data_IF_322843573703
#
_entry.id   IF_322843573703
#
_cell.length_a   1.000
_cell.length_b   1.000
_cell.length_c   1.000
_cell.angle_alpha   90.00
_cell.angle_beta   90.00
_cell.angle_gamma   90.00
#
_symmetry.space_group_name_H-M   'P 1'
#
loop_
_entity.id
_entity.type
_entity.pdbx_description
1 polymer ?
#
# COMPACT_ATOMS: atom_id res chain seq x y z
N UNK A 1 19.13 -10.30 -20.64
CA UNK A 1 18.48 -10.88 -19.98
C UNK A 1 17.29 -9.68 -20.32
N UNK A 2 16.17 -10.54 -20.69
CA UNK A 2 14.90 -9.59 -21.41
C UNK A 2 13.64 -9.36 -20.38
N UNK A 3 14.09 -7.53 -20.51
CA UNK A 3 12.77 -6.92 -20.00
C UNK A 3 11.86 -7.09 -20.21
N UNK A 4 10.74 -8.11 -19.48
CA UNK A 4 9.26 -8.35 -19.68
C UNK A 4 8.82 -7.12 -19.25
N UNK A 5 8.10 -6.91 -20.47
CA UNK A 5 7.26 -5.67 -19.78
C UNK A 5 5.73 -5.78 -19.49
N UNK A 6 5.51 -5.54 -17.81
CA UNK A 6 4.76 -5.64 -17.26
C UNK A 6 2.76 -5.81 -18.33
N UNK A 7 2.81 -4.94 -19.12
CA UNK A 7 1.88 -4.35 -19.93
C UNK A 7 1.26 -5.58 -20.48
N UNK A 8 2.96 -6.22 -21.21
CA UNK A 8 2.15 -8.08 -22.08
C UNK A 8 1.49 -8.91 -21.29
N UNK A 9 1.80 -8.79 -19.26
CA UNK A 9 1.53 -9.68 -19.07
C UNK A 9 -0.06 -9.64 -18.74
N UNK A 10 -0.56 -8.21 -18.47
CA UNK A 10 -1.79 -7.52 -18.30
C UNK A 10 -2.79 -7.76 -19.36
N UNK A 11 -2.00 -7.65 -20.77
CA UNK A 11 -3.01 -8.10 -22.05
C UNK A 11 -3.09 -9.68 -21.57
N UNK A 12 -2.31 -10.11 -21.66
CA UNK A 12 -2.49 -11.55 -21.99
C UNK A 12 -3.27 -12.70 -20.96
N UNK A 13 -3.63 -11.85 -19.65
CA UNK A 13 -4.89 -12.29 -18.44
C UNK A 13 -6.33 -11.91 -19.12
N UNK A 14 -6.36 -10.63 -19.71
CA UNK A 14 -7.61 -9.87 -20.21
C UNK A 14 -8.01 -10.73 -21.86
N UNK A 15 -6.67 -10.98 -22.69
CA UNK A 15 -7.20 -12.11 -23.55
C UNK A 15 -7.56 -13.59 -23.25
N UNK A 16 -6.96 -13.66 -22.29
CA UNK A 16 -7.33 -15.35 -21.89
C UNK A 16 -8.94 -15.12 -21.06
N UNK A 17 -9.42 -14.10 -20.68
CA UNK A 17 -10.63 -13.91 -20.18
C UNK A 17 -11.75 -13.62 -21.51
N UNK A 18 -11.00 -13.41 -22.28
CA UNK A 18 -11.91 -12.53 -23.54
C UNK A 18 -12.28 -14.23 -24.33
N UNK A 19 -10.94 -15.23 -24.38
CA UNK A 19 -11.38 -16.15 -24.75
C UNK A 19 -12.38 -17.14 -23.86
N UNK A 20 -12.16 -17.18 -22.74
CA UNK A 20 -12.65 -18.18 -21.51
C UNK A 20 -14.31 -17.69 -21.38
N UNK A 21 -14.73 -16.19 -21.77
CA UNK A 21 -15.73 -16.04 -22.04
C UNK A 21 -16.78 -16.25 -23.53
N UNK A 22 -15.46 -16.87 -24.46
CA UNK A 22 -15.82 -17.13 -25.97
C UNK A 22 -16.69 -15.76 -26.78
N UNK A 23 -15.63 -14.58 -26.38
CA UNK A 23 -15.66 -13.22 -26.83
C UNK A 23 -14.57 -13.23 -28.17
N UNK A 24 -13.62 -13.47 -27.53
CA UNK A 24 -12.21 -13.65 -28.50
C UNK A 24 -12.22 -14.92 -29.62
N UNK A 25 -12.53 -16.18 -29.28
CA UNK A 25 -12.18 -17.34 -29.85
C UNK A 25 -13.12 -18.45 -29.47
N UNK A 26 -13.21 -19.27 -30.28
CA UNK A 26 -14.35 -20.39 -30.15
C UNK A 26 -13.60 -21.67 -29.02
N UNK A 27 -12.22 -21.36 -28.74
CA UNK A 27 -10.86 -22.26 -28.02
C UNK A 27 -11.25 -22.14 -26.64
N UNK A 28 -12.28 -22.81 -26.17
CA UNK A 28 -13.20 -22.29 -24.34
C UNK A 28 -12.37 -23.75 -24.08
N UNK A 29 -11.37 -23.99 -23.95
CA UNK A 29 -11.12 -25.66 -23.13
C UNK A 29 -11.19 -25.35 -21.82
N UNK A 30 -11.37 -24.70 -20.98
CA UNK A 30 -11.41 -24.01 -19.68
C UNK A 30 -12.45 -23.28 -19.31
N UNK A 31 -13.24 -23.55 -18.03
CA UNK A 31 -14.85 -22.44 -17.83
C UNK A 31 -14.18 -21.37 -17.26
N UNK A 32 -14.42 -19.69 -17.35
CA UNK A 32 -13.83 -19.07 -17.04
C UNK A 32 -13.40 -18.33 -15.60
N UNK A 33 -14.27 -18.73 -14.77
CA UNK A 33 -13.52 -18.95 -13.11
C UNK A 33 -13.18 -20.13 -12.37
N UNK A 34 -12.94 -21.12 -13.42
CA UNK A 34 -12.14 -22.39 -13.20
C UNK A 34 -10.83 -22.12 -12.94
N UNK A 35 -9.55 -21.39 -12.68
CA UNK A 35 -8.61 -21.27 -12.22
C UNK A 35 -8.56 -20.48 -11.12
N UNK A 36 -9.68 -19.90 -10.28
CA UNK A 36 -9.67 -19.31 -9.27
C UNK A 36 -10.24 -19.96 -7.94
N UNK A 37 -10.51 -21.15 -8.74
CA UNK A 37 -11.72 -22.48 -7.67
C UNK A 37 -10.83 -23.40 -7.43
N UNK A 38 -11.04 -23.60 -6.60
CA UNK A 38 -10.43 -25.43 -5.83
C UNK A 38 -11.04 -25.93 -5.03
N UNK A 39 -10.99 -27.62 -5.20
CA UNK A 39 -11.49 -28.40 -4.25
C UNK A 39 -13.13 -28.59 -4.61
N UNK A 40 -13.87 -28.39 -3.72
CA UNK A 40 -15.12 -28.03 -3.64
C UNK A 40 -16.01 -27.20 -4.64
N UNK A 41 -15.68 -25.76 -4.13
CA UNK A 41 -15.65 -24.77 -5.19
C UNK A 41 -16.03 -25.12 -6.30
N UNK A 42 -14.98 -25.32 -6.89
CA UNK A 42 -14.61 -25.51 -8.55
C UNK A 42 -15.49 -26.80 -8.76
N UNK A 43 -15.45 -27.58 -8.19
CA UNK A 43 -16.54 -29.09 -8.62
C UNK A 43 -18.06 -28.50 -8.38
N UNK A 44 -18.35 -27.30 -7.61
CA UNK A 44 -19.91 -26.82 -7.37
C UNK A 44 -19.91 -25.64 -8.56
N UNK A 45 -18.85 -24.88 -9.07
CA UNK A 45 -19.08 -24.08 -10.27
C UNK A 45 -19.24 -24.97 -11.68
N UNK A 46 -18.44 -25.83 -11.80
CA UNK A 46 -18.64 -26.66 -12.89
C UNK A 46 -19.54 -27.69 -13.14
N UNK A 47 -20.57 -28.10 -11.86
CA UNK A 47 -21.32 -28.60 -11.64
C UNK A 47 -22.91 -28.17 -12.06
N UNK A 48 -23.04 -26.84 -11.72
CA UNK A 48 -24.31 -25.41 -11.97
C UNK A 48 -23.76 -25.13 -13.33
N UNK A 49 -22.90 -24.59 -13.86
CA UNK A 49 -22.41 -23.84 -14.89
C UNK A 49 -22.70 -24.88 -16.31
N UNK A 50 -22.62 -26.45 -16.01
CA UNK A 50 -23.11 -27.46 -16.81
C UNK A 50 -24.87 -27.52 -17.02
N UNK A 51 -25.44 -27.27 -16.03
CA UNK A 51 -26.41 -27.50 -15.99
C UNK A 51 -27.67 -26.29 -16.32
N UNK A 52 -26.86 -25.30 -15.93
CA UNK A 52 -27.41 -23.98 -16.22
C UNK A 52 -28.60 -23.30 -16.85
N UNK A 53 -28.37 -24.38 -18.01
CA UNK A 53 -29.11 -24.25 -19.60
C UNK A 53 -30.61 -24.88 -19.40
N UNK A 54 -30.09 -26.27 -18.74
CA UNK A 54 -31.47 -27.03 -18.52
C UNK A 54 -32.15 -26.39 -17.40
N UNK A 55 -31.55 -25.77 -16.15
CA UNK A 55 -32.20 -25.13 -15.01
C UNK A 55 -33.29 -24.09 -15.68
N UNK A 56 -32.56 -23.21 -16.71
CA UNK A 56 -33.16 -21.91 -17.34
C UNK A 56 -34.13 -22.40 -18.10
N UNK A 57 -34.27 -23.62 -18.68
CA UNK A 57 -35.75 -24.03 -19.59
C UNK A 57 -36.45 -24.95 -19.03
N UNK A 58 -35.95 -24.79 -17.46
CA UNK A 58 -37.06 -25.54 -16.38
C UNK A 58 -37.57 -24.66 -15.78
N UNK A 59 -37.22 -23.17 -15.55
CA UNK A 59 -37.80 -22.35 -14.93
C UNK A 59 -38.71 -21.35 -15.79
N UNK A 60 -38.45 -21.31 -17.33
CA UNK A 60 -39.40 -20.48 -18.01
C UNK A 60 -40.86 -21.34 -17.36
N UNK A 61 -41.21 -22.24 -17.03
CA UNK A 61 -42.35 -22.57 -16.30
C UNK A 61 -42.84 -22.10 -14.57
N UNK A 62 -41.67 -21.46 -14.49
CA UNK A 62 -42.07 -21.34 -12.87
C UNK A 62 -41.67 -19.84 -12.38
N UNK A 63 -41.67 -18.89 -13.73
CA UNK A 63 -42.01 -17.21 -13.74
C UNK A 63 -40.47 -16.72 -13.03
N UNK A 64 -39.57 -17.28 -12.61
CA UNK A 64 -38.62 -16.91 -11.79
C UNK A 64 -37.53 -16.14 -12.56
N UNK A 65 -36.93 -14.74 -12.14
CA UNK A 65 -36.35 -13.85 -12.64
C UNK A 65 -34.54 -14.62 -12.83
N UNK A 66 -34.41 -15.40 -13.03
CA UNK A 66 -32.97 -15.79 -13.54
C UNK A 66 -32.15 -15.15 -14.46
N UNK A 67 -30.89 -14.74 -14.59
CA UNK A 67 -30.45 -14.29 -15.10
C UNK A 67 -29.85 -15.17 -16.21
N UNK A 68 -29.43 -14.34 -17.57
CA UNK A 68 -28.91 -15.43 -18.78
C UNK A 68 -27.92 -15.73 -18.42
N UNK A 69 -27.16 -16.47 -17.70
CA UNK A 69 -25.55 -16.83 -17.55
C UNK A 69 -25.72 -17.05 -16.05
N UNK A 70 -25.14 -18.34 -15.77
CA UNK A 70 -24.84 -19.14 -14.50
C UNK A 70 -24.35 -17.97 -13.40
N UNK A 71 -23.02 -17.09 -14.05
CA UNK A 71 -22.34 -16.25 -13.94
C UNK A 71 -22.77 -14.81 -12.93
N UNK A 72 -24.33 -14.77 -13.51
CA UNK A 72 -24.86 -13.26 -13.17
C UNK A 72 -25.52 -13.91 -11.75
N UNK A 73 -26.02 -15.49 -11.62
CA UNK A 73 -25.99 -15.59 -10.28
C UNK A 73 -26.01 -14.84 -9.33
N UNK A 74 -26.83 -14.31 -8.49
CA UNK A 74 -26.16 -14.16 -7.13
C UNK A 74 -25.49 -15.39 -6.34
N UNK A 75 -25.96 -17.02 -6.11
CA UNK A 75 -25.01 -17.88 -5.80
C UNK A 75 -23.88 -17.89 -6.26
N UNK A 76 -23.13 -17.24 -7.97
CA UNK A 76 -22.08 -17.65 -8.25
C UNK A 76 -21.64 -16.53 -7.83
N UNK A 77 -21.77 -15.44 -7.72
CA UNK A 77 -21.29 -14.37 -7.28
C UNK A 77 -20.70 -14.55 -5.73
N UNK A 78 -21.81 -14.87 -4.53
CA UNK A 78 -21.45 -15.43 -3.61
C UNK A 78 -20.26 -16.31 -3.28
N UNK A 79 -20.54 -17.36 -4.25
CA UNK A 79 -19.11 -18.09 -4.18
C UNK A 79 -17.89 -17.98 -4.57
N UNK A 80 -18.10 -17.01 -5.55
CA UNK A 80 -16.79 -16.05 -6.04
C UNK A 80 -16.80 -15.28 -4.71
N UNK A 81 -17.62 -14.30 -4.47
CA UNK A 81 -17.08 -13.54 -3.17
C UNK A 81 -16.37 -14.25 -2.01
N UNK A 82 -16.78 -15.22 -1.92
CA UNK A 82 -16.27 -16.31 -0.45
C UNK A 82 -14.87 -17.13 -0.85
N UNK A 83 -14.53 -17.40 -2.67
CA UNK A 83 -13.44 -18.23 -2.18
C UNK A 83 -12.33 -16.96 -3.18
N UNK A 84 -12.47 -15.66 -3.82
CA UNK A 84 -11.62 -15.23 -4.92
C UNK A 84 -11.35 -14.17 -4.25
N UNK A 85 -11.86 -14.14 -2.92
CA UNK A 85 -11.37 -12.87 -2.04
C UNK A 85 -9.61 -13.64 -1.21
N UNK A 86 -9.25 -14.74 -1.08
CA UNK A 86 -8.20 -15.50 -0.38
C UNK A 86 -7.09 -15.20 -1.75
N UNK A 87 -7.49 -15.39 -3.08
CA UNK A 87 -7.21 -15.64 -4.26
C UNK A 87 -6.59 -14.08 -4.74
N UNK A 88 -7.59 -13.09 -4.43
CA UNK A 88 -7.46 -12.11 -4.47
C UNK A 88 -6.28 -11.36 -3.97
N UNK A 89 -6.32 -11.74 -2.49
CA UNK A 89 -6.05 -11.17 -1.23
C UNK A 89 -3.98 -11.77 -1.89
N UNK A 90 -4.10 -12.99 -2.45
CA UNK A 90 -2.39 -13.46 -2.53
C UNK A 90 -1.80 -12.89 -3.66
N UNK A 91 -2.87 -12.85 -5.11
CA UNK A 91 -2.56 -12.22 -5.68
C UNK A 91 -2.26 -10.43 -5.77
N UNK A 92 -3.02 -9.76 -4.38
CA UNK A 92 -2.02 -8.10 -4.33
C UNK A 92 -0.75 -8.63 -3.21
N UNK A 93 -0.98 -9.58 -2.23
CA UNK A 93 0.20 -10.17 -1.87
C UNK A 93 1.68 -10.70 -2.47
N UNK A 94 1.77 -11.12 -3.84
CA UNK A 94 2.25 -11.73 -4.48
C UNK A 94 2.54 -10.61 -5.56
N UNK A 95 1.83 -9.33 -6.11
CA UNK A 95 2.08 -8.50 -6.73
C UNK A 95 1.70 -9.57 -8.33
N UNK A 96 1.16 -10.22 -8.51
CA UNK A 96 0.54 -11.00 -9.81
C UNK A 96 -0.94 -10.28 -10.39
N UNK A 97 -0.80 -9.48 -11.24
CA UNK A 97 -1.33 -7.93 -11.73
C UNK A 97 -2.15 -9.08 -12.86
N UNK A 98 -2.12 -9.94 -13.18
CA UNK A 98 -2.79 -10.83 -14.14
C UNK A 98 -4.27 -11.33 -13.69
N UNK A 99 -4.18 -11.74 -12.50
CA UNK A 99 -5.02 -12.49 -11.58
C UNK A 99 -5.78 -10.74 -11.43
N UNK A 100 -5.08 -10.06 -10.85
CA UNK A 100 -6.05 -8.84 -10.49
C UNK A 100 -6.95 -7.95 -11.35
N UNK A 101 -6.04 -8.06 -12.83
CA UNK A 101 -6.71 -7.68 -13.92
C UNK A 101 -7.60 -8.36 -14.34
N UNK A 102 -7.56 -9.40 -13.97
CA UNK A 102 -8.81 -10.87 -14.77
C UNK A 102 -9.48 -10.80 -13.60
N UNK A 103 -9.73 -10.26 -12.46
CA UNK A 103 -10.48 -10.37 -11.04
C UNK A 103 -11.54 -9.01 -11.20
N UNK A 104 -10.75 -7.88 -11.35
CA UNK A 104 -11.66 -6.81 -11.52
C UNK A 104 -12.47 -6.16 -12.46
N UNK A 105 -12.63 -7.29 -13.60
CA UNK A 105 -13.56 -6.58 -14.69
C UNK A 105 -12.61 -5.48 -15.66
N UNK A 106 -11.83 -4.74 -15.31
CA UNK A 106 -11.05 -3.50 -16.03
C UNK A 106 -10.30 -3.43 -17.24
N UNK A 107 -10.76 -3.82 -18.52
CA UNK A 107 -10.09 -3.69 -19.53
C UNK A 107 -9.77 -2.05 -20.13
N UNK A 108 -10.39 -1.12 -18.96
CA UNK A 108 -10.26 0.39 -19.25
C UNK A 108 -9.32 0.91 -18.29
N UNK A 109 -7.99 1.02 -17.96
CA UNK A 109 -7.61 2.27 -17.13
C UNK A 109 -6.26 1.31 -16.91
N UNK A 110 -4.94 1.64 -18.37
CA UNK A 110 -3.79 2.12 -17.79
C UNK A 110 -3.00 2.60 -16.95
N UNK A 111 -3.75 3.43 -16.14
CA UNK A 111 -3.28 4.16 -14.95
C UNK A 111 -4.12 3.42 -13.54
N UNK A 112 -5.11 2.57 -14.00
CA UNK A 112 -5.19 1.87 -12.99
C UNK A 112 -4.36 0.73 -12.51
N UNK A 113 -3.60 0.35 -13.63
CA UNK A 113 -2.05 -0.92 -13.25
C UNK A 113 -0.92 -0.04 -13.31
N UNK A 114 -1.02 1.10 -13.44
CA UNK A 114 0.78 1.30 -13.09
C UNK A 114 0.77 1.66 -11.27
N UNK A 115 -0.49 2.38 -10.52
CA UNK A 115 -0.76 2.88 -9.51
C UNK A 115 -0.32 1.61 -8.55
N UNK A 116 -1.52 0.14 -8.56
CA UNK A 116 -1.23 -0.86 -8.46
C UNK A 116 0.25 -1.53 -8.48
N UNK A 117 1.00 -1.80 -9.40
CA UNK A 117 2.03 -2.02 -9.34
C UNK A 117 3.04 -1.15 -8.72
N UNK A 118 3.29 0.65 -8.47
CA UNK A 118 4.10 0.99 -7.63
C UNK A 118 3.55 0.48 -5.74
N UNK A 119 2.17 0.23 -5.86
CA UNK A 119 1.54 0.28 -4.60
C UNK A 119 2.35 -1.24 -3.64
N UNK A 120 2.55 -2.27 -4.70
CA UNK A 120 3.47 -3.71 -4.90
C UNK A 120 4.66 -3.39 -4.68
N UNK A 121 5.59 -2.73 -5.44
CA UNK A 121 7.20 -1.94 -4.82
C UNK A 121 6.65 -1.06 -3.54
N UNK A 122 6.18 -0.60 -3.06
CA UNK A 122 6.16 0.18 -2.10
C UNK A 122 5.52 -0.65 -0.71
N UNK A 123 5.32 -1.72 -0.75
CA UNK A 123 5.11 -2.92 0.13
C UNK A 123 5.83 -3.91 -0.07
N UNK A 124 6.30 -4.24 -1.14
CA UNK A 124 7.82 -4.39 -1.30
C UNK A 124 9.02 -3.94 -0.66
N UNK A 125 9.15 -3.03 -0.29
CA UNK A 125 9.92 -2.06 -0.19
C UNK A 125 9.75 -1.72 1.64
N UNK A 126 8.39 -1.50 2.14
CA UNK A 126 8.39 -1.81 3.43
C UNK A 126 8.33 -2.98 4.20
N UNK A 127 8.63 -4.25 3.34
CA UNK A 127 8.58 -5.44 3.95
C UNK A 127 10.22 -5.97 4.24
N UNK A 128 11.52 -4.68 3.22
CA UNK A 128 12.56 -4.92 3.80
C UNK A 128 13.48 -4.48 5.23
N UNK A 129 14.12 -5.39 5.85
CA UNK A 129 13.95 -5.08 7.27
C UNK A 129 14.68 -3.30 7.46
N UNK A 130 14.16 -2.67 8.16
CA UNK A 130 14.92 -1.98 8.13
C UNK A 130 14.79 -0.48 7.44
N UNK A 131 13.02 -0.93 6.86
CA UNK A 131 13.33 0.79 5.67
C UNK A 131 13.10 1.56 6.68
N UNK A 132 13.78 2.89 5.67
CA UNK A 132 13.49 4.01 5.98
C UNK A 132 12.85 5.12 5.38
N UNK A 133 12.32 5.21 5.16
CA UNK A 133 11.54 6.58 4.06
C UNK A 133 11.97 8.19 4.81
N UNK A 134 12.19 8.98 3.55
CA UNK A 134 12.16 10.47 4.56
C UNK A 134 11.48 11.38 3.57
N UNK A 135 10.89 11.85 4.31
CA UNK A 135 9.50 13.04 3.54
C UNK A 135 10.94 14.52 3.77
N UNK A 136 10.68 15.09 2.71
CA UNK A 136 11.50 16.58 2.43
C UNK A 136 9.76 17.54 1.61
N UNK A 137 10.30 18.29 2.02
CA UNK A 137 8.91 19.33 1.29
C UNK A 137 8.28 20.64 2.54
N UNK A 138 7.84 21.47 2.12
CA UNK A 138 7.23 22.37 2.68
C UNK A 138 6.39 22.06 3.72
N UNK A 139 5.88 22.42 4.83
CA UNK A 139 4.85 22.36 5.73
C UNK A 139 3.21 22.21 4.61
N UNK A 140 2.31 21.34 4.80
CA UNK A 140 0.97 21.53 4.31
C UNK A 140 1.00 20.65 3.34
N UNK A 141 1.85 19.45 2.94
CA UNK A 141 1.83 19.39 1.52
C UNK A 141 1.29 18.29 1.39
N UNK A 142 0.88 17.38 2.29
CA UNK A 142 0.08 15.71 2.42
C UNK A 142 0.93 14.45 2.72
N UNK A 143 2.43 15.32 3.36
CA UNK A 143 3.38 14.09 3.95
C UNK A 143 2.76 13.03 4.84
N UNK A 144 2.62 13.53 5.58
CA UNK A 144 1.76 13.11 7.02
C UNK A 144 0.86 11.99 6.23
N UNK A 145 -0.15 12.21 5.71
CA UNK A 145 -1.27 11.66 5.06
C UNK A 145 -0.55 10.25 4.61
N UNK A 146 0.59 10.30 3.49
CA UNK A 146 1.63 9.59 2.57
C UNK A 146 2.44 8.53 3.30
N UNK A 147 2.99 9.39 4.74
CA UNK A 147 3.86 8.28 5.62
C UNK A 147 2.66 7.43 6.58
N UNK A 148 1.26 8.21 6.81
CA UNK A 148 0.53 7.05 7.32
C UNK A 148 -0.28 5.78 6.20
N UNK A 149 -0.33 6.37 5.08
CA UNK A 149 -0.32 5.43 3.65
C UNK A 149 0.33 4.36 4.00
N UNK A 150 1.77 4.52 4.09
CA UNK A 150 2.31 3.52 4.42
C UNK A 150 2.53 2.85 5.89
N UNK A 151 2.43 2.78 6.78
CA UNK A 151 2.60 2.73 8.06
C UNK A 151 1.01 1.75 7.74
N UNK A 152 0.03 2.21 7.18
CA UNK A 152 -1.26 1.08 6.92
C UNK A 152 -1.22 0.07 6.01
N UNK A 153 -0.58 0.26 5.12
CA UNK A 153 -0.30 -0.44 4.27
C UNK A 153 0.20 -1.90 5.17
N UNK A 154 2.09 -1.50 5.63
CA UNK A 154 2.69 -2.65 6.47
C UNK A 154 1.80 -2.90 7.97
N UNK A 155 1.27 -2.14 8.49
CA UNK A 155 -0.08 -3.22 9.59
C UNK A 155 -1.13 -3.96 8.86
N UNK A 156 -1.33 -3.71 7.79
CA UNK A 156 -2.43 -4.53 6.88
C UNK A 156 -1.25 -5.77 6.62
N UNK A 157 -0.24 -5.51 5.57
CA UNK A 157 0.68 -6.85 5.64
C UNK A 157 1.06 -7.67 6.50
N UNK A 158 1.53 -7.15 7.53
CA UNK A 158 2.07 -8.08 8.03
C UNK A 158 1.05 -7.38 10.02
N UNK A 159 0.82 -8.84 10.49
CA UNK A 159 -0.27 -8.91 11.41
C UNK A 159 0.11 -8.61 12.69
N UNK A 160 1.03 -8.94 12.93
CA UNK A 160 1.85 -8.72 14.43
C UNK A 160 2.30 -6.93 14.58
N UNK A 161 2.73 -6.88 13.44
CA UNK A 161 3.29 -5.02 13.18
C UNK A 161 2.53 -4.06 14.66
N UNK A 162 3.40 -3.64 14.82
CA UNK A 162 2.76 -1.92 15.46
C UNK A 162 2.89 -0.82 15.00
N UNK A 163 2.12 0.28 15.05
CA UNK A 163 2.63 1.52 14.81
C UNK A 163 3.13 2.48 15.90
N UNK A 164 4.18 3.25 16.01
CA UNK A 164 4.45 3.82 16.70
C UNK A 164 4.28 5.33 15.94
N UNK A 165 3.60 6.71 16.30
CA UNK A 165 3.61 8.00 15.73
C UNK A 165 3.38 8.68 17.01
N UNK A 166 3.87 9.64 16.69
CA UNK A 166 3.43 11.26 17.61
C UNK A 166 2.64 12.08 17.12
N UNK A 167 1.80 11.57 15.75
CA UNK A 167 0.37 12.07 15.64
C UNK A 167 -0.32 11.17 16.25
N UNK A 168 -1.34 12.17 17.69
CA UNK A 168 -1.86 12.23 18.44
C UNK A 168 -3.59 12.03 18.03
N UNK A 169 -4.02 12.47 16.93
CA UNK A 169 -5.14 12.50 16.63
C UNK A 169 -5.59 11.65 15.55
N UNK A 170 -4.14 10.49 15.13
CA UNK A 170 -4.96 9.59 14.13
C UNK A 170 -6.06 8.71 15.03
N UNK A 171 -7.20 8.55 13.99
CA UNK A 171 -8.04 7.43 14.27
C UNK A 171 -8.16 6.54 13.18
N UNK A 172 -7.97 5.27 13.06
CA UNK A 172 -7.88 4.34 11.51
C UNK A 172 -9.69 3.92 11.95
N UNK A 173 -10.13 3.58 11.00
CA UNK A 173 -11.39 3.14 10.78
C UNK A 173 -11.73 1.96 11.00
N UNK A 174 -10.59 0.83 11.02
CA UNK A 174 -10.25 -0.65 11.55
C UNK A 174 -9.77 -0.10 12.75
N UNK A 175 -10.84 -0.92 13.52
CA UNK A 175 -10.64 -0.73 15.14
C UNK A 175 -9.23 -1.72 15.84
N UNK A 176 -9.02 -2.73 14.23
CA UNK A 176 -8.24 -3.81 15.06
C UNK A 176 -6.17 -3.10 14.64
N UNK A 177 -6.84 -1.84 13.98
CA UNK A 177 -5.61 -0.88 13.55
C UNK A 177 -5.17 0.07 14.68
N UNK A 178 -6.20 0.44 15.06
CA UNK A 178 -6.51 1.43 15.99
C UNK A 178 -5.90 0.23 17.62
N UNK A 179 -6.13 -0.63 17.82
CA UNK A 179 -5.54 -1.34 19.18
C UNK A 179 -3.84 -1.78 18.72
N UNK A 180 -3.39 -1.38 17.64
CA UNK A 180 -2.31 -1.80 17.34
C UNK A 180 -1.19 -0.15 17.07
N UNK A 181 -2.12 0.79 17.47
CA UNK A 181 -1.25 1.85 17.13
C UNK A 181 -0.58 2.94 18.66
N UNK A 182 0.58 3.01 18.51
CA UNK A 182 0.90 3.50 20.03
C UNK A 182 1.54 4.52 19.72
N UNK A 183 1.16 5.89 20.66
CA UNK A 183 1.63 7.16 20.57
C UNK A 183 3.13 7.11 21.65
N UNK A 184 3.76 8.36 20.79
CA UNK A 184 5.33 7.99 21.31
C UNK A 184 5.61 9.60 21.35
N UNK A 185 6.31 9.75 22.33
CA UNK A 185 6.88 10.98 22.44
C UNK A 185 8.20 11.41 22.68
N UNK A 186 8.52 10.25 22.63
CA UNK A 186 10.58 10.31 23.04
C UNK A 186 10.72 9.11 22.25
N UNK A 187 12.44 8.96 22.13
CA UNK A 187 13.11 8.20 21.37
C UNK A 187 12.81 6.84 22.59
N UNK A 188 13.00 7.26 23.85
CA UNK A 188 12.98 5.84 25.03
C UNK A 188 11.44 5.49 24.60
N UNK A 189 10.61 5.66 24.52
CA UNK A 189 9.20 5.54 24.28
C UNK A 189 9.38 4.27 23.03
N UNK A 190 10.02 5.03 21.81
CA UNK A 190 10.48 4.10 20.61
C UNK A 190 10.82 2.87 20.83
N UNK A 191 12.31 2.91 21.67
CA UNK A 191 12.63 1.66 22.37
C UNK A 191 12.32 1.20 22.97
N UNK A 192 11.32 1.48 23.88
CA UNK A 192 10.69 0.15 24.52
C UNK A 192 9.88 -0.45 23.53
N UNK A 193 8.65 -0.03 22.71
CA UNK A 193 8.42 -0.43 21.67
C UNK A 193 8.86 -1.55 21.02
N UNK A 194 10.25 -1.14 20.51
CA UNK A 194 10.96 -2.00 19.65
C UNK A 194 11.71 -2.90 20.77
N UNK A 195 11.53 -3.11 21.91
CA UNK A 195 11.88 -4.10 22.92
C UNK A 195 10.92 -5.00 22.71
N UNK A 196 9.63 -4.66 23.32
CA UNK A 196 8.06 -5.12 23.38
C UNK A 196 7.98 -5.98 22.17
N UNK A 197 7.69 -5.72 20.95
CA UNK A 197 7.45 -5.68 19.56
C UNK A 197 8.89 -6.31 19.02
N UNK A 198 8.27 -7.14 18.10
CA UNK A 198 9.43 -7.84 16.58
C UNK A 198 9.33 -6.38 15.41
N UNK A 199 8.43 -6.35 15.29
CA UNK A 199 7.97 -5.88 14.34
C UNK A 199 6.93 -4.52 13.96
N UNK A 200 8.11 -2.93 14.27
CA UNK A 200 7.16 -1.78 14.58
C UNK A 200 7.82 -0.56 13.30
N UNK A 201 6.67 -0.20 12.24
CA UNK A 201 6.71 1.27 11.81
C UNK A 201 6.27 2.18 12.38
N UNK A 202 7.45 3.07 12.70
CA UNK A 202 7.29 4.33 13.13
C UNK A 202 6.68 5.53 12.06
N UNK A 203 6.21 6.14 11.99
CA UNK A 203 5.84 8.07 11.55
C UNK A 203 5.89 8.90 12.38
N UNK A 204 7.11 9.64 12.46
CA UNK A 204 7.85 10.32 13.45
C UNK A 204 7.43 12.01 12.54
N UNK A 205 6.78 12.46 12.55
CA UNK A 205 6.20 13.42 11.90
C UNK A 205 7.26 14.93 12.27
N UNK A 206 6.78 15.77 11.92
CA UNK A 206 7.55 17.30 12.43
C UNK A 206 9.39 16.90 12.91
N UNK A 207 10.26 16.12 12.63
CA UNK A 207 11.49 16.11 13.48
C UNK A 207 12.01 16.94 13.37
N UNK A 208 12.00 17.99 12.03
CA UNK A 208 13.21 18.78 12.13
C UNK A 208 13.12 19.96 12.93
N UNK A 209 11.77 20.13 14.00
CA UNK A 209 12.16 21.13 14.88
C UNK A 209 13.33 20.76 15.99
N UNK A 210 13.43 20.00 16.28
CA UNK A 210 14.71 19.07 17.66
C UNK A 210 15.88 19.25 17.11
N UNK A 211 16.11 19.15 15.68
CA UNK A 211 17.37 18.88 15.18
C UNK A 211 17.74 20.35 14.47
N UNK A 212 17.48 21.80 14.69
CA UNK A 212 17.59 23.25 14.43
C UNK A 212 19.48 23.14 14.81
N UNK A 213 20.27 23.03 13.13
CA UNK A 213 21.33 23.01 12.82
C UNK A 213 21.86 24.24 13.20
N UNK A 214 22.41 24.84 14.67
CA UNK A 214 23.60 25.66 14.82
C UNK A 214 23.99 25.59 16.25
N UNK A 215 23.16 25.00 17.21
CA UNK A 215 23.60 24.63 18.37
C UNK A 215 23.66 23.57 19.24
N UNK A 216 22.71 22.42 18.80
CA UNK A 216 22.43 21.12 19.65
C UNK A 216 22.89 19.83 18.61
N UNK A 217 23.43 19.80 17.18
CA UNK A 217 23.55 18.99 16.16
C UNK A 217 24.39 17.40 17.07
N UNK A 218 25.34 17.27 17.52
CA UNK A 218 26.16 16.58 18.04
C UNK A 218 25.30 15.56 18.67
N UNK A 219 24.96 16.04 19.86
CA UNK A 219 23.84 15.47 20.74
C UNK A 219 23.08 14.37 20.17
N UNK A 220 21.95 15.19 19.50
CA UNK A 220 21.04 14.87 18.92
C UNK A 220 21.54 13.78 17.79
N UNK A 221 22.58 14.09 17.05
CA UNK A 221 22.96 12.97 16.22
C UNK A 221 23.81 11.56 17.04
N UNK A 222 24.20 12.57 18.22
CA UNK A 222 25.04 10.86 18.91
C UNK A 222 23.61 9.59 19.36
N UNK A 223 22.76 9.98 19.97
CA UNK A 223 21.81 9.50 20.30
C UNK A 223 20.52 8.86 19.57
N UNK A 224 20.55 9.50 18.07
CA UNK A 224 19.57 9.29 17.26
C UNK A 224 20.33 8.25 16.20
N UNK A 225 21.80 8.52 16.27
CA UNK A 225 22.92 7.24 15.30
C UNK A 225 22.60 5.72 15.36
N UNK A 226 22.37 5.46 16.70
CA UNK A 226 22.30 3.57 17.02
C UNK A 226 20.90 3.65 16.36
N UNK A 227 19.62 4.41 16.78
CA UNK A 227 18.50 3.80 16.52
C UNK A 227 18.79 3.79 15.10
N UNK A 228 18.59 4.44 14.37
CA UNK A 228 18.84 4.48 12.51
C UNK A 228 20.01 3.54 11.86
N UNK A 229 21.22 3.13 12.58
CA UNK A 229 22.04 2.32 12.42
C UNK A 229 21.62 0.30 12.55
N UNK A 230 20.96 0.69 13.49
CA UNK A 230 20.30 -0.56 14.44
C UNK A 230 18.77 -0.96 13.83
N UNK A 231 17.95 -0.26 12.97
CA UNK A 231 17.19 0.05 12.88
C UNK A 231 16.39 -1.78 12.33
N UNK A 232 17.20 -2.52 11.43
CA UNK A 232 16.59 -3.37 10.97
C UNK A 232 17.30 -4.61 12.14
N UNK A 233 17.66 -4.53 13.09
CA UNK A 233 18.24 -5.31 14.05
C UNK A 233 17.11 -5.54 15.14
N UNK A 234 16.17 -3.69 15.19
CA UNK A 234 15.11 -3.98 16.05
C UNK A 234 13.73 -4.05 15.37
N UNK A 235 13.91 -5.21 14.47
CA UNK A 235 12.35 -4.61 13.43
C UNK A 235 11.54 -3.61 13.43
N UNK A 236 12.87 -1.99 13.12
CA UNK A 236 12.10 -1.36 13.12
C UNK A 236 12.38 -0.45 11.59
N UNK A 237 10.77 -0.02 11.15
CA UNK A 237 10.90 0.48 10.05
C UNK A 237 10.60 1.65 10.52
N UNK A 238 10.73 2.88 9.15
CA UNK A 238 10.49 4.65 9.66
C UNK A 238 10.28 5.57 8.42
N UNK A 239 9.56 6.10 8.74
CA UNK A 239 8.53 7.36 7.94
C UNK A 239 9.00 8.88 8.77
N UNK A 240 10.37 9.35 8.47
CA UNK A 240 10.27 10.43 9.34
C UNK A 240 10.05 11.86 8.37
N UNK A 241 9.50 12.69 8.88
CA UNK A 241 9.02 13.81 8.15
C UNK A 241 9.82 15.31 8.48
N UNK A 242 10.38 15.75 7.64
CA UNK A 242 11.09 17.39 7.39
C UNK A 242 10.22 17.99 6.90
N UNK A 243 10.43 19.42 7.03
CA UNK A 243 9.85 20.62 6.76
C UNK A 243 11.01 21.13 5.75
N UNK A 244 11.88 21.10 5.56
CA UNK A 244 12.77 21.71 4.68
C UNK A 244 13.08 20.92 3.14
N UNK A 245 13.03 21.17 2.60
CA UNK A 245 12.91 20.93 0.58
C UNK A 245 14.58 20.18 0.55
N UNK A 246 15.77 20.75 1.11
CA UNK A 246 16.81 20.61 1.16
C UNK A 246 16.91 19.29 1.79
N UNK A 247 16.54 19.38 3.18
CA UNK A 247 16.06 18.28 4.16
C UNK A 247 17.21 18.13 5.09
N UNK A 248 17.92 19.79 4.93
CA UNK A 248 18.92 19.73 6.20
C UNK A 248 18.89 20.50 7.66
N UNK A 249 17.50 20.19 7.53
CA UNK A 249 16.25 20.15 9.27
C UNK A 249 16.83 18.75 9.63
N UNK A 250 17.10 17.73 8.49
CA UNK A 250 17.17 16.18 9.39
C UNK A 250 18.06 15.50 10.08
N UNK A 251 18.48 14.82 11.02
CA UNK A 251 19.68 14.56 11.40
C UNK A 251 20.74 13.94 9.94
N UNK A 252 21.76 14.19 9.60
CA UNK A 252 22.61 13.98 8.61
C UNK A 252 22.25 12.09 8.57
N UNK A 253 22.18 11.19 9.95
CA UNK A 253 22.44 9.80 9.88
C UNK A 253 21.17 9.54 9.62
N UNK A 254 19.98 9.93 9.57
CA UNK A 254 18.96 9.47 8.98
C UNK A 254 18.67 9.62 7.06
N UNK A 255 19.25 10.59 7.32
CA UNK A 255 19.49 11.14 5.42
C UNK A 255 20.41 10.17 4.92
N UNK A 256 21.86 9.91 5.35
CA UNK A 256 22.79 8.73 5.13
C UNK A 256 22.37 7.32 4.94
N UNK A 257 21.13 7.07 5.73
CA UNK A 257 20.82 5.92 6.32
C UNK A 257 19.15 5.66 5.50
N UNK A 258 18.97 6.40 4.86
CA UNK A 258 17.44 6.22 4.24
C UNK A 258 17.66 5.26 2.49
N UNK A 259 16.18 4.56 3.19
CA UNK A 259 16.02 3.82 1.28
C UNK A 259 15.84 4.80 0.22
N UNK A 260 14.35 5.52 0.89
CA UNK A 260 13.99 6.54 0.08
C UNK A 260 14.12 7.82 0.65
N UNK A 261 14.05 8.85 -0.25
CA UNK A 261 13.92 10.42 -0.05
C UNK A 261 12.43 10.74 -0.74
N UNK A 262 11.66 11.11 0.03
CA UNK A 262 9.95 11.15 -0.56
C UNK A 262 9.70 12.38 -0.83
N UNK A 263 9.47 13.34 -2.02
CA UNK A 263 9.05 14.14 -2.10
C UNK A 263 8.01 14.11 -2.79
N UNK A 264 6.90 15.19 -1.90
CA UNK A 264 5.15 15.24 -1.95
C UNK A 264 5.38 16.47 -2.81
N UNK A 265 4.55 15.98 -3.78
CA UNK A 265 3.74 16.67 -4.72
C UNK A 265 2.27 16.69 -4.73
N UNK A 266 1.90 18.09 -4.99
CA UNK A 266 0.71 18.36 -5.11
C UNK A 266 -0.20 19.61 -6.65
N UNK A 267 -1.16 18.28 -7.09
CA UNK A 267 -1.46 20.23 -8.09
C UNK A 267 -2.91 19.66 -7.81
N UNK A 268 -3.41 20.92 -8.44
CA UNK A 268 -4.91 21.75 -8.32
C UNK A 268 -5.33 21.10 -9.17
N UNK A 269 -6.39 20.23 -8.88
CA UNK A 269 -7.14 19.80 -10.26
C UNK A 269 -8.72 20.11 -10.25
N UNK A 270 -8.54 20.96 -10.22
CA UNK A 270 -9.90 22.26 -10.63
C UNK A 270 -10.18 23.33 -9.43
N UNK A 271 -11.48 23.52 -9.17
CA UNK A 271 -11.46 24.66 -8.41
C UNK A 271 -11.57 24.20 -6.86
N UNK A 272 -11.67 22.78 -6.09
CA UNK A 272 -11.37 22.73 -4.82
C UNK A 272 -10.87 21.35 -4.91
N UNK A 273 -10.07 20.87 -5.70
CA UNK A 273 -9.94 19.34 -5.61
C UNK A 273 -7.75 19.40 -5.85
N UNK A 274 -6.77 19.30 -4.60
CA UNK A 274 -6.17 18.93 -4.91
C UNK A 274 -5.50 17.63 -4.77
N UNK A 275 -4.98 17.00 -5.81
CA UNK A 275 -4.45 15.58 -5.88
C UNK A 275 -3.19 15.84 -5.48
N UNK A 276 -2.74 14.76 -4.93
CA UNK A 276 -1.55 14.54 -4.38
C UNK A 276 -0.39 13.35 -4.77
N UNK A 277 0.38 13.03 -5.58
CA UNK A 277 1.52 12.43 -5.49
C UNK A 277 2.47 12.35 -4.71
N UNK A 278 3.54 11.39 -4.91
CA UNK A 278 4.73 11.02 -3.85
C UNK A 278 5.94 10.23 -4.72
N UNK A 279 6.82 11.30 -4.80
CA UNK A 279 8.16 10.72 -5.47
C UNK A 279 9.11 10.00 -4.81
N UNK A 280 9.64 9.40 -5.08
CA UNK A 280 10.45 8.06 -4.31
C UNK A 280 12.07 8.14 -4.87
N UNK A 281 12.81 9.20 -4.69
CA UNK A 281 14.03 9.09 -4.97
C UNK A 281 15.48 8.06 -4.33
N UNK A 282 15.98 7.51 -4.67
CA UNK A 282 17.12 6.82 -3.71
C UNK A 282 18.23 7.84 -2.94
N UNK A 283 18.67 8.59 -3.58
CA UNK A 283 19.98 9.65 -3.23
C UNK A 283 19.19 11.01 -2.98
N UNK A 284 19.93 11.89 -1.95
CA UNK A 284 19.90 13.26 -1.94
C UNK A 284 21.47 13.71 -2.16
N UNK A 285 21.61 14.11 -3.36
CA UNK A 285 23.29 14.98 -3.56
C UNK A 285 22.85 16.46 -3.47
N UNK A 286 23.71 17.35 -2.89
CA UNK A 286 23.98 18.60 -2.51
C UNK A 286 22.43 19.02 -1.47
N UNK A 287 21.19 18.41 -1.26
CA UNK A 287 20.13 19.06 -1.33
C UNK A 287 19.30 19.25 -2.45
N UNK A 288 19.28 18.11 -3.22
CA UNK A 288 18.77 17.82 -4.41
C UNK A 288 18.21 15.96 -4.40
N UNK A 289 16.99 15.98 -4.48
CA UNK A 289 16.38 14.38 -4.50
C UNK A 289 17.01 14.13 -5.77
N UNK A 290 17.76 12.34 -5.47
CA UNK A 290 18.04 12.32 -7.33
C UNK A 290 18.03 10.91 -7.22
N UNK A 291 18.39 10.02 -8.63
CA UNK A 291 17.66 8.43 -9.11
C UNK A 291 16.23 8.46 -8.22
N UNK A 292 15.31 8.97 -9.47
CA UNK A 292 13.97 8.75 -9.02
C UNK A 292 13.55 7.53 -9.45
N UNK A 293 13.43 6.58 -8.14
CA UNK A 293 12.85 5.27 -8.31
C UNK A 293 11.53 4.95 -8.72
N UNK A 294 10.40 5.59 -7.87
CA UNK A 294 9.18 5.10 -8.85
C UNK A 294 8.22 6.69 -8.23
N UNK A 295 6.94 6.63 -8.63
CA UNK A 295 6.23 7.44 -8.50
C UNK A 295 4.68 6.75 -8.10
N UNK A 296 4.43 7.50 -6.53
CA UNK A 296 2.90 7.07 -6.18
C UNK A 296 1.88 8.01 -6.61
N UNK A 297 1.35 7.68 -7.74
CA UNK A 297 0.41 8.85 -8.30
C UNK A 297 -1.37 8.14 -8.85
N UNK A 298 -2.17 8.83 -8.33
CA UNK A 298 -2.48 9.62 -7.15
C UNK A 298 -1.96 8.69 -5.68
N UNK A 299 -1.62 9.62 -4.57
CA UNK A 299 -1.61 9.39 -3.23
C UNK A 299 -2.73 8.91 -2.40
N UNK A 300 -3.51 7.41 -2.13
CA UNK A 300 -4.56 7.62 -1.62
C UNK A 300 -4.70 8.15 -0.63
N UNK A 301 -5.89 8.69 0.32
CA UNK A 301 -6.45 9.34 1.34
C UNK A 301 -5.91 8.05 2.42
N UNK A 302 -5.72 8.32 3.79
CA UNK A 302 -5.54 7.25 4.52
C UNK A 302 -7.31 6.99 5.03
N UNK A 303 -7.06 5.49 4.90
CA UNK A 303 -8.19 5.10 5.53
C UNK A 303 -8.37 5.51 7.15
N UNK A 304 -8.21 6.47 7.52
CA UNK A 304 -8.84 7.08 8.61
C UNK A 304 -9.07 8.47 8.70
N UNK A 305 -8.76 9.05 9.95
CA UNK A 305 -8.94 10.56 10.26
C UNK A 305 -7.44 11.40 11.19
N UNK A 306 -6.87 12.27 10.90
CA UNK A 306 -6.22 13.00 11.66
C UNK A 306 -6.74 14.37 11.08
N UNK A 307 -5.75 15.26 11.93
CA UNK A 307 -5.82 16.83 12.24
C UNK A 307 -4.58 16.80 11.69
N UNK A 308 -4.54 17.68 10.13
CA UNK A 308 -3.28 17.98 9.15
C UNK A 308 -2.58 18.70 9.79
N UNK A 309 -2.71 20.03 10.67
CA UNK A 309 -2.52 21.03 11.38
C UNK A 309 -2.24 20.81 12.45
N UNK A 310 -2.17 19.64 13.26
CA UNK A 310 -1.48 19.16 14.48
C UNK A 310 -0.38 19.37 14.56
N UNK A 311 0.44 20.45 15.76
CA UNK A 311 1.54 19.96 16.20
C UNK A 311 2.21 18.93 16.88
N UNK A 312 2.96 18.40 16.17
CA UNK A 312 3.63 17.00 16.59
C UNK A 312 5.03 16.90 17.38
N UNK A 313 5.08 17.06 18.39
CA UNK A 313 6.25 16.86 19.07
C UNK A 313 6.93 15.57 19.29
N UNK A 314 8.54 15.52 19.06
CA UNK A 314 8.82 14.49 19.57
C UNK A 314 10.34 14.73 19.89
N UNK A 315 10.48 14.07 21.35
CA UNK A 315 12.12 14.23 21.96
C UNK A 315 12.88 13.29 21.74
N UNK A 316 14.02 13.90 21.21
CA UNK A 316 15.32 12.84 20.42
C UNK A 316 16.18 12.81 21.75
N UNK A 317 16.25 13.53 22.87
CA UNK A 317 16.76 13.25 23.85
C UNK A 317 16.45 12.68 25.11
N UNK A 318 15.54 12.30 25.04
CA UNK A 318 14.99 11.28 25.99
C UNK A 318 15.11 9.42 25.94
#
# INVERSE_FOLDING_TARGET
>A
MSNYDGSSLGIGAAEFREVAEGRLTENNRVYPLAPFLDGRALRRYVHYKRRYDEILNINEDHDADLPATFEQTQYCQNLIAAHGSPVAAEAVRSGNLAVLSWLSGLTRRESDFSSAQVFSQLVRDLRRPGYLGVFLGMTDGGKTNSALVGAGLHLRDQSDAILATNVTTLEWEERELNERTHTVESKSDLEELCESYSDVVAVLDEMSTQANAQTQSYEVNSEFYPLVTFKAKLGLRMFVIGHREDGYDIAPPIREHADHIIVQRAEETGLDKTEYSAEFYRDLVDGEPDDLAYTLDPVPPIAGTYEPDEQAEFDISS
#
